data_IF_913768382930
#
_entry.id   IF_913768382930
#
_cell.length_a   1.000
_cell.length_b   1.000
_cell.length_c   1.000
_cell.angle_alpha   90.00
_cell.angle_beta   90.00
_cell.angle_gamma   90.00
#
_symmetry.space_group_name_H-M   'P 1'
#
loop_
_entity.id
_entity.type
_entity.pdbx_description
1 polymer ?
#
# COMPACT_ATOMS: atom_id res chain seq x y z
N UNK A 1 -3.58 6.29 15.53
CA UNK A 1 -4.42 5.85 14.86
C UNK A 1 -4.10 4.82 13.41
N UNK A 2 -3.86 3.92 13.51
CA UNK A 2 -3.22 3.54 12.25
C UNK A 2 -4.19 2.03 11.74
N UNK A 3 -4.53 2.57 10.21
CA UNK A 3 -5.11 1.97 9.53
C UNK A 3 -4.59 0.84 8.80
N UNK A 4 -4.76 -0.48 8.62
CA UNK A 4 -4.47 -1.46 7.83
C UNK A 4 -4.93 -2.22 6.86
N UNK A 5 -4.55 -1.92 5.29
CA UNK A 5 -5.69 -2.42 4.31
C UNK A 5 -5.06 -3.56 3.44
N UNK A 6 -5.40 -3.91 2.51
CA UNK A 6 -5.29 -4.36 1.09
C UNK A 6 -5.60 -3.73 0.27
N UNK A 7 -4.77 -3.29 -0.94
CA UNK A 7 -5.24 -3.06 -1.93
C UNK A 7 -4.46 -3.59 -3.05
N UNK A 8 -5.81 -3.99 -4.04
CA UNK A 8 -5.16 -4.41 -5.82
C UNK A 8 -4.83 -3.22 -6.57
N UNK A 9 -4.10 -3.84 -8.03
CA UNK A 9 -4.35 -2.87 -8.77
C UNK A 9 -5.40 -2.65 -9.17
N UNK A 10 -5.31 -1.02 -9.30
CA UNK A 10 -6.37 -0.17 -10.20
C UNK A 10 -7.22 0.39 -8.62
N UNK A 11 -7.11 -0.49 -7.27
CA UNK A 11 -7.55 0.16 -6.75
C UNK A 11 -7.06 1.77 -5.64
N UNK A 12 -7.83 2.42 -5.07
CA UNK A 12 -7.76 3.47 -4.46
C UNK A 12 -7.72 3.72 -3.07
N UNK A 13 -7.25 4.42 -2.27
CA UNK A 13 -7.42 4.59 -0.75
C UNK A 13 -6.99 6.67 -0.82
N UNK A 14 -8.77 6.41 -0.14
CA UNK A 14 -8.73 8.52 -0.12
C UNK A 14 -7.98 8.38 1.39
N UNK A 15 -7.43 9.89 1.54
CA UNK A 15 -6.86 10.20 3.09
C UNK A 15 -7.38 11.80 3.61
N UNK A 16 -8.30 11.89 3.55
CA UNK A 16 -9.02 13.23 3.71
C UNK A 16 -8.81 13.64 2.38
N UNK A 17 -8.48 14.82 1.74
CA UNK A 17 -8.19 15.47 0.16
C UNK A 17 -7.43 14.54 -0.73
N UNK A 18 -6.44 13.68 -0.01
CA UNK A 18 -5.35 12.96 -0.95
C UNK A 18 -6.03 12.12 -1.15
N UNK A 19 -5.23 11.26 -2.73
CA UNK A 19 -6.00 9.79 -3.04
C UNK A 19 -4.63 9.18 -3.46
N UNK A 20 -4.34 7.76 -3.02
CA UNK A 20 -2.99 7.32 -3.06
C UNK A 20 -4.11 6.23 -4.17
N UNK A 21 -3.70 6.08 -5.70
CA UNK A 21 -3.82 4.33 -6.15
C UNK A 21 -2.73 3.97 -6.43
N UNK A 22 -3.27 2.52 -6.03
CA UNK A 22 -2.13 1.41 -5.84
C UNK A 22 -2.24 1.20 -7.51
N UNK A 23 -1.56 1.55 -8.58
CA UNK A 23 -0.91 1.15 -9.99
C UNK A 23 -0.22 -0.36 -10.33
N UNK A 24 0.78 -0.80 -9.47
CA UNK A 24 0.94 -2.23 -9.58
C UNK A 24 2.14 -2.64 -9.01
N UNK A 25 2.54 -3.67 -9.07
CA UNK A 25 3.55 -4.47 -7.98
C UNK A 25 4.69 -5.03 -9.13
N UNK A 26 6.00 -4.97 -8.60
CA UNK A 26 6.94 -5.55 -9.44
C UNK A 26 8.02 -6.01 -7.86
N UNK A 27 8.00 -7.14 -8.13
CA UNK A 27 8.57 -8.19 -7.26
C UNK A 27 8.75 -7.26 -5.67
N UNK A 28 9.55 -6.93 -4.98
CA UNK A 28 9.23 -6.11 -3.28
C UNK A 28 9.04 -4.33 -3.52
N UNK A 29 8.74 -3.75 -4.88
CA UNK A 29 8.38 -2.55 -5.01
C UNK A 29 7.03 -2.27 -5.36
N UNK A 30 6.30 -1.26 -5.01
CA UNK A 30 4.73 -1.00 -5.48
C UNK A 30 4.96 0.72 -6.15
N UNK A 31 4.06 0.41 -6.84
CA UNK A 31 3.85 1.97 -8.04
C UNK A 31 3.12 2.51 -7.70
N UNK A 32 2.47 3.19 -6.62
CA UNK A 32 1.80 4.29 -6.15
C UNK A 32 1.52 5.68 -6.86
N UNK A 33 0.54 6.29 -7.10
CA UNK A 33 -0.10 7.73 -7.76
C UNK A 33 -0.68 8.58 -6.68
N UNK A 34 -0.11 8.67 -6.14
CA UNK A 34 -0.26 9.98 -5.53
C UNK A 34 -0.93 11.55 -5.83
N UNK A 35 -2.66 11.74 -5.71
CA UNK A 35 -2.81 12.69 -5.83
C UNK A 35 -3.31 13.68 -4.72
N UNK A 36 -2.88 14.91 -4.73
CA UNK A 36 -3.17 15.80 -3.65
C UNK A 36 -3.44 17.17 -4.08
N UNK A 37 -4.02 18.29 -3.31
CA UNK A 37 -3.88 19.60 -3.53
C UNK A 37 -2.39 19.97 -3.74
N UNK A 38 -2.42 21.03 -3.63
CA UNK A 38 -0.68 21.71 -4.02
C UNK A 38 -0.21 22.23 -2.33
N UNK A 39 -1.17 22.46 -1.33
CA UNK A 39 -0.84 22.84 -0.34
C UNK A 39 -0.83 21.62 1.15
N UNK A 40 -0.94 20.34 0.22
CA UNK A 40 -0.45 19.05 0.82
C UNK A 40 0.93 18.47 0.26
N UNK A 41 1.97 18.23 1.77
CA UNK A 41 3.14 18.37 1.19
C UNK A 41 3.13 16.47 0.84
N UNK A 42 3.83 16.14 -0.31
CA UNK A 42 3.88 14.65 -0.29
C UNK A 42 5.58 14.17 -0.65
N UNK A 43 5.86 13.48 0.40
CA UNK A 43 7.30 13.36 1.07
C UNK A 43 7.16 11.31 0.52
N UNK A 44 8.34 11.29 0.26
CA UNK A 44 8.86 9.76 0.41
C UNK A 44 9.56 9.67 1.71
N UNK A 45 9.19 8.98 2.51
CA UNK A 45 10.12 8.54 3.67
C UNK A 45 10.88 7.30 3.30
N UNK A 46 12.58 7.17 3.62
CA UNK A 46 12.62 6.04 3.99
C UNK A 46 12.06 5.22 5.03
N UNK A 47 11.87 3.84 4.94
CA UNK A 47 11.17 3.45 6.08
C UNK A 47 11.83 3.01 7.46
N UNK A 48 11.40 2.87 8.47
CA UNK A 48 11.11 2.27 9.64
C UNK A 48 11.13 0.78 9.44
N UNK A 49 11.93 -0.38 9.56
CA UNK A 49 11.21 -2.05 8.94
C UNK A 49 9.60 -2.33 9.73
N UNK A 50 8.46 -1.54 8.63
CA UNK A 50 7.62 -2.46 8.41
C UNK A 50 7.84 -3.89 8.24
N UNK A 51 7.65 -4.55 9.35
CA UNK A 51 7.97 -6.31 8.59
C UNK A 51 6.13 -6.65 7.86
N UNK A 52 6.81 -7.11 6.88
CA UNK A 52 5.60 -7.35 6.71
C UNK A 52 5.08 -8.74 6.53
N UNK A 53 4.18 -8.36 7.57
CA UNK A 53 2.88 -9.72 7.84
C UNK A 53 2.79 -10.19 6.82
N UNK A 54 3.72 -11.41 6.20
CA UNK A 54 3.24 -12.19 5.02
C UNK A 54 1.80 -12.52 5.91
N UNK A 55 0.86 -13.13 4.58
CA UNK A 55 -0.09 -13.99 4.99
C UNK A 55 0.42 -15.19 5.51
N UNK A 56 -0.17 -16.03 6.26
CA UNK A 56 0.47 -17.17 6.85
C UNK A 56 0.28 -17.98 5.53
N UNK A 57 0.63 -19.06 4.94
CA UNK A 57 0.90 -19.43 3.63
C UNK A 57 0.06 -20.68 4.87
N UNK A 58 -0.77 -21.28 4.69
CA UNK A 58 -1.57 -22.57 5.37
C UNK A 58 -1.11 -23.86 4.20
N UNK A 59 -0.38 -24.64 4.55
CA UNK A 59 -0.23 -25.50 3.63
C UNK A 59 -1.33 -26.40 3.21
N UNK A 60 -1.74 -26.60 2.16
CA UNK A 60 -3.06 -27.21 1.67
C UNK A 60 -2.40 -29.09 2.07
N UNK A 61 -3.40 -29.53 2.89
CA UNK A 61 -3.00 -30.76 3.10
C UNK A 61 -4.21 -31.24 1.92
N UNK A 62 -3.17 -32.03 1.27
CA UNK A 62 -3.69 -33.17 0.30
C UNK A 62 -4.46 -34.45 0.83
N UNK A 63 -5.92 -34.07 0.75
CA UNK A 63 -6.85 -35.77 0.98
C UNK A 63 -6.29 -36.59 0.13
#
# INVERSE_FOLDING_TARGET
MALVLELRPGQALQVGAATIRYEYKSGNVARLHVAAPKEVPVHKCEGENFSQAAPATVPSMRQ
#
